data_IF_092590099467
#
_entry.id   IF_092590099467
#
_cell.length_a   1.000
_cell.length_b   1.000
_cell.length_c   1.000
_cell.angle_alpha   90.00
_cell.angle_beta   90.00
_cell.angle_gamma   90.00
#
_symmetry.space_group_name_H-M   'P 1'
#
loop_
_entity.id
_entity.type
_entity.pdbx_description
1 polymer ?
#
# COMPACT_ATOMS: atom_id res chain seq x y z
N UNK A 1 -20.80 4.99 3.86
CA UNK A 1 -20.15 6.39 3.61
C UNK A 1 -19.02 5.93 3.21
N UNK A 2 -18.26 6.20 1.86
CA UNK A 2 -17.06 5.97 1.52
C UNK A 2 -15.95 6.86 2.10
N UNK A 3 -14.92 5.90 2.36
CA UNK A 3 -14.10 6.52 3.37
C UNK A 3 -12.65 6.98 2.43
N UNK A 4 -12.08 7.96 2.34
CA UNK A 4 -10.67 7.86 1.30
C UNK A 4 -9.27 7.76 2.27
N UNK A 5 -8.77 7.52 1.63
CA UNK A 5 -7.54 6.53 2.14
C UNK A 5 -6.69 7.56 3.23
N UNK A 6 -6.99 8.93 3.03
CA UNK A 6 -6.28 9.87 4.13
C UNK A 6 -6.87 9.72 5.19
N UNK A 7 -8.18 9.39 5.57
CA UNK A 7 -8.49 9.26 6.52
C UNK A 7 -8.57 7.85 7.25
N UNK A 8 -8.25 6.97 6.32
CA UNK A 8 -8.17 5.91 7.13
C UNK A 8 -6.69 5.56 7.68
N UNK A 9 -5.58 6.21 6.25
CA UNK A 9 -4.56 6.47 7.55
C UNK A 9 -4.01 7.23 8.08
N UNK A 10 -4.68 8.26 8.73
CA UNK A 10 -5.03 9.42 9.58
C UNK A 10 -5.54 8.58 11.26
N UNK A 11 -6.57 7.80 10.71
CA UNK A 11 -7.31 6.69 12.12
C UNK A 11 -6.38 5.54 12.29
N UNK A 12 -5.62 5.18 11.80
CA UNK A 12 -4.35 4.19 11.77
C UNK A 12 -3.25 4.95 12.95
N UNK A 13 -2.89 5.97 11.93
CA UNK A 13 -1.76 6.24 12.60
C UNK A 13 -2.39 6.88 13.97
N UNK A 14 -3.28 7.58 14.81
CA UNK A 14 -3.62 7.70 15.58
C UNK A 14 -3.49 6.32 16.62
N UNK A 15 -4.29 5.61 16.38
CA UNK A 15 -4.48 3.79 16.79
C UNK A 15 -3.49 3.47 17.40
N UNK A 16 -2.38 3.47 16.42
CA UNK A 16 -1.21 2.86 16.64
C UNK A 16 -0.19 3.57 16.82
N UNK A 17 -0.50 5.32 17.32
CA UNK A 17 0.58 6.31 17.79
C UNK A 17 2.18 6.34 16.90
N UNK A 18 1.31 5.94 15.84
CA UNK A 18 2.16 6.54 14.90
C UNK A 18 3.09 7.64 14.79
N UNK A 19 4.47 7.66 14.80
CA UNK A 19 5.48 8.64 14.65
C UNK A 19 6.25 8.79 13.28
N UNK A 20 6.12 7.93 12.25
CA UNK A 20 7.25 7.96 11.40
C UNK A 20 6.18 7.32 9.95
N UNK A 21 5.90 7.88 9.14
CA UNK A 21 5.35 7.49 8.00
C UNK A 21 6.44 7.38 6.76
N UNK A 22 5.97 6.49 6.10
CA UNK A 22 6.63 6.15 4.57
C UNK A 22 5.26 5.97 3.66
N UNK A 23 5.70 6.97 2.56
CA UNK A 23 4.68 6.85 1.24
C UNK A 23 5.75 6.11 0.27
N UNK A 24 5.23 5.37 -0.37
CA UNK A 24 5.96 5.00 -2.06
C UNK A 24 5.01 5.11 -3.17
N UNK A 25 5.06 6.07 -4.01
CA UNK A 25 3.94 6.38 -4.76
C UNK A 25 3.68 7.74 -4.76
N UNK A 26 4.39 8.76 -4.24
CA UNK A 26 3.88 10.25 -4.35
C UNK A 26 3.03 10.67 -5.00
N UNK A 27 2.90 10.85 -6.22
CA UNK A 27 2.50 11.28 -7.38
C UNK A 27 2.49 12.95 -7.23
N UNK A 28 1.20 13.12 -6.39
CA UNK A 28 0.86 14.27 -6.05
C UNK A 28 0.62 14.62 -4.28
N UNK A 29 1.69 15.33 -3.82
CA UNK A 29 1.65 15.33 -2.37
C UNK A 29 0.26 16.13 -1.92
N UNK A 30 -0.38 16.98 -2.49
CA UNK A 30 -1.62 16.92 -2.11
C UNK A 30 -2.82 15.97 -1.95
N UNK A 31 -2.66 15.54 -2.99
CA UNK A 31 -3.82 14.04 -2.33
C UNK A 31 -4.10 13.39 -1.43
N UNK A 32 -2.46 13.24 -1.11
CA UNK A 32 -2.46 12.10 0.20
C UNK A 32 -1.58 12.85 1.55
N UNK A 33 -0.47 12.57 0.94
CA UNK A 33 0.88 12.87 1.80
C UNK A 33 0.67 14.21 2.62
N UNK A 34 0.40 15.38 2.10
CA UNK A 34 0.37 16.90 3.02
C UNK A 34 -0.82 16.58 4.07
N UNK A 35 -1.44 15.49 4.04
CA UNK A 35 -2.42 15.64 4.92
C UNK A 35 -2.43 14.51 6.27
N UNK A 36 -1.54 13.85 5.94
CA UNK A 36 -0.85 12.72 6.82
C UNK A 36 -0.67 13.34 8.11
N UNK A 37 -0.94 13.28 9.33
CA UNK A 37 -0.95 13.85 10.50
C UNK A 37 0.02 12.85 11.45
N UNK A 38 1.26 13.08 11.19
CA UNK A 38 2.22 11.72 11.65
C UNK A 38 3.50 13.01 11.54
N UNK A 39 4.85 12.93 12.82
CA UNK A 39 5.80 13.83 13.03
C UNK A 39 6.88 14.14 12.11
N UNK A 40 7.10 12.19 11.41
CA UNK A 40 8.11 12.25 10.66
C UNK A 40 7.24 11.64 8.99
N UNK A 41 7.79 12.49 8.02
CA UNK A 41 7.06 11.92 7.10
C UNK A 41 8.31 11.65 5.56
N UNK A 42 8.50 10.65 5.01
CA UNK A 42 8.98 10.38 3.36
C UNK A 42 8.37 9.63 2.52
N UNK A 43 8.66 10.26 1.61
CA UNK A 43 8.12 9.59 0.21
C UNK A 43 9.24 9.33 -0.66
N UNK A 44 8.79 8.54 -1.34
CA UNK A 44 9.75 7.35 -2.56
C UNK A 44 8.93 7.79 -3.64
N UNK A 45 9.64 8.63 -4.92
CA UNK A 45 9.04 8.65 -6.66
C UNK A 45 9.82 9.11 -7.21
N UNK A 46 10.07 7.98 -8.31
CA UNK A 46 10.88 8.34 -9.26
C UNK A 46 10.93 9.93 -9.69
N UNK A 47 9.47 10.17 -10.11
CA UNK A 47 8.85 11.37 -10.69
C UNK A 47 8.28 11.09 -12.30
N UNK A 48 8.68 10.09 -12.76
CA UNK A 48 8.31 9.46 -13.95
C UNK A 48 6.92 10.09 -14.89
N UNK A 49 5.82 9.79 -13.78
CA UNK A 49 4.59 10.35 -13.78
C UNK A 49 4.44 11.94 -14.53
N UNK A 50 5.12 12.46 -13.25
CA UNK A 50 5.46 14.23 -13.20
C UNK A 50 6.05 14.59 -14.57
N UNK A 51 7.32 13.56 -14.36
CA UNK A 51 7.79 14.36 -15.72
C UNK A 51 7.35 13.99 -16.97
N UNK A 52 6.91 13.24 -17.28
CA UNK A 52 6.33 12.91 -18.46
C UNK A 52 4.91 13.59 -19.05
N UNK A 53 4.41 13.67 -17.80
CA UNK A 53 2.72 14.40 -18.64
C UNK A 53 2.18 15.25 -17.70
N UNK A 54 3.13 16.07 -17.26
CA UNK A 54 2.92 17.57 -16.68
C UNK A 54 4.41 18.39 -16.97
N UNK A 55 5.20 18.73 -17.88
CA UNK A 55 6.57 19.30 -18.12
C UNK A 55 6.30 20.85 -17.90
N UNK A 56 5.16 21.11 -18.33
CA UNK A 56 4.99 22.83 -18.22
C UNK A 56 4.17 23.50 -17.46
N UNK A 57 3.84 22.79 -15.61
CA UNK A 57 3.57 23.29 -15.14
C UNK A 57 4.81 23.03 -13.81
N UNK A 58 4.95 24.31 -12.97
CA UNK A 58 6.14 24.08 -12.58
C UNK A 58 5.68 23.80 -10.70
N UNK A 59 4.25 23.78 -10.59
CA UNK A 59 4.07 23.18 -9.15
C UNK A 59 4.17 21.90 -9.31
N UNK A 60 4.13 20.86 -10.43
CA UNK A 60 4.07 19.69 -10.41
C UNK A 60 5.01 18.75 -10.67
N UNK A 61 6.24 19.45 -9.86
CA UNK A 61 7.59 18.71 -10.11
C UNK A 61 7.24 17.39 -9.27
N UNK A 62 8.58 16.46 -9.30
CA UNK A 62 8.43 15.86 -8.48
C UNK A 62 8.82 16.25 -6.93
N UNK A 63 7.64 16.16 -6.04
CA UNK A 63 8.43 16.49 -4.51
C UNK A 63 8.75 15.48 -3.66
N UNK A 64 8.81 14.42 -4.13
CA UNK A 64 9.12 12.95 -3.39
C UNK A 64 10.38 13.39 -1.92
N UNK A 65 10.74 13.12 -0.64
CA UNK A 65 11.60 13.30 -0.66
C UNK A 65 12.71 12.61 -0.61
N UNK A 66 12.64 11.50 -1.42
CA UNK A 66 13.64 10.73 -2.10
C UNK A 66 13.02 9.87 -3.79
N UNK A 67 13.93 10.73 -4.46
CA UNK A 67 13.72 10.68 -5.77
C UNK A 67 14.59 9.61 -6.55
N UNK A 68 13.22 7.81 -6.26
CA UNK A 68 14.28 6.81 -6.28
C UNK A 68 12.71 6.14 -6.77
N UNK A 69 13.41 4.89 -7.54
CA UNK A 69 12.77 3.58 -7.60
C UNK A 69 12.02 2.85 -6.21
N UNK A 70 11.85 2.65 -5.74
CA UNK A 70 11.49 2.15 -4.83
C UNK A 70 12.37 1.11 -3.93
N UNK A 71 12.67 -0.35 -5.15
CA UNK A 71 14.01 -1.07 -4.93
C UNK A 71 15.23 -0.29 -4.82
N UNK A 72 15.58 1.06 -5.74
CA UNK A 72 16.87 1.46 -5.11
C UNK A 72 16.82 2.32 -3.81
N UNK A 73 15.71 2.48 -3.71
CA UNK A 73 15.68 3.18 -2.40
C UNK A 73 16.16 2.16 -0.98
N UNK A 74 15.39 1.20 -1.43
CA UNK A 74 15.46 0.15 -0.31
C UNK A 74 16.78 -0.49 -0.24
N UNK A 75 17.41 -0.48 -0.91
CA UNK A 75 18.79 -1.28 -1.12
C UNK A 75 19.57 0.02 -0.85
N UNK A 76 19.32 1.42 -1.00
CA UNK A 76 20.75 2.46 -0.45
C UNK A 76 20.34 2.57 0.72
N UNK A 77 19.17 2.07 1.39
CA UNK A 77 18.83 2.47 3.07
C UNK A 77 19.80 1.09 3.60
N UNK A 78 19.27 -0.55 3.27
CA UNK A 78 20.12 -1.35 3.51
C UNK A 78 21.78 -0.78 3.35
N UNK A 79 22.57 -0.39 2.61
CA UNK A 79 23.65 0.13 2.26
C UNK A 79 23.99 0.94 3.35
N UNK A 80 23.54 1.61 3.81
CA UNK A 80 23.69 2.71 4.95
C UNK A 80 24.03 4.01 3.71
N UNK A 81 23.75 4.42 2.35
CA UNK A 81 23.68 5.55 2.15
C UNK A 81 23.36 6.85 2.11
N UNK A 82 22.07 6.79 3.11
CA UNK A 82 21.02 7.56 3.57
C UNK A 82 22.20 8.36 4.48
N UNK A 83 22.30 9.10 5.00
CA UNK A 83 22.67 10.25 6.50
C UNK A 83 21.81 10.28 7.55
N UNK A 84 20.90 10.56 7.05
CA UNK A 84 19.16 11.03 8.03
C UNK A 84 18.38 9.75 8.45
N UNK A 85 19.28 8.14 7.57
CA UNK A 85 18.55 7.20 8.30
C UNK A 85 19.93 5.98 8.68
N UNK A 86 19.19 5.09 10.01
CA UNK A 86 20.46 4.15 9.89
C UNK A 86 19.43 3.05 9.03
N UNK A 87 20.70 1.92 8.79
CA UNK A 87 20.46 0.72 7.98
C UNK A 87 19.13 0.21 9.25
N UNK A 88 18.89 0.08 9.64
CA UNK A 88 17.70 -0.57 10.93
C UNK A 88 16.84 0.09 10.76
N UNK A 89 16.21 1.64 10.17
CA UNK A 89 15.44 2.52 10.24
C UNK A 89 14.20 1.51 10.32
N UNK A 90 13.17 2.11 10.99
CA UNK A 90 11.83 1.50 10.85
C UNK A 90 10.50 2.89 10.69
N UNK A 91 9.38 2.54 9.90
CA UNK A 91 8.78 3.25 10.44
C UNK A 91 7.66 2.43 10.67
N UNK A 92 6.41 3.25 11.38
CA UNK A 92 5.25 3.11 11.60
C UNK A 92 3.99 2.54 11.00
N UNK A 93 3.66 3.52 10.06
CA UNK A 93 2.92 3.30 9.24
C UNK A 93 3.47 3.54 7.49
N UNK A 94 3.10 2.42 6.74
CA UNK A 94 3.58 2.69 5.29
C UNK A 94 2.72 2.52 4.11
N UNK A 95 2.61 3.79 3.76
CA UNK A 95 1.77 3.15 2.61
C UNK A 95 2.36 2.92 1.26
N UNK A 96 1.94 2.43 0.27
CA UNK A 96 2.26 1.83 -1.01
C UNK A 96 0.42 2.08 -1.93
N UNK A 97 1.12 3.00 -3.07
CA UNK A 97 0.42 3.54 -4.02
C UNK A 97 1.66 3.97 -5.42
N UNK A 98 2.31 3.04 -5.20
CA UNK A 98 3.33 3.79 -6.40
C UNK A 98 2.71 3.07 -7.93
N UNK A 99 3.72 2.06 -8.55
CA UNK A 99 3.56 1.04 -9.82
C UNK A 99 2.71 0.23 -9.38
N UNK A 100 1.41 0.18 -10.26
CA UNK A 100 0.54 -0.89 -10.05
C UNK A 100 0.22 -2.05 -10.33
N UNK A 101 1.76 -2.76 -10.41
CA UNK A 101 2.28 -3.86 -10.73
C UNK A 101 2.66 -4.92 -9.99
N UNK A 102 1.66 -5.93 -10.37
CA UNK A 102 1.85 -6.93 -8.96
C UNK A 102 3.18 -7.71 -8.67
N UNK A 103 3.80 -7.78 -9.65
CA UNK A 103 5.39 -8.17 -8.86
C UNK A 103 6.16 -6.64 -8.09
N UNK A 104 5.98 -5.59 -8.60
CA UNK A 104 6.46 -4.30 -8.05
C UNK A 104 5.76 -4.18 -6.50
N UNK A 105 4.44 -4.01 -6.36
CA UNK A 105 3.73 -4.37 -5.02
C UNK A 105 4.08 -5.45 -4.41
N UNK A 106 4.21 -6.74 -5.04
CA UNK A 106 5.25 -7.57 -4.12
C UNK A 106 5.80 -7.59 -3.34
N UNK A 107 6.99 -6.68 -4.21
CA UNK A 107 8.86 -6.56 -3.65
C UNK A 107 8.73 -5.34 -2.92
N UNK A 108 7.84 -4.10 -3.35
CA UNK A 108 7.54 -3.25 -2.07
C UNK A 108 6.97 -3.58 -0.67
N UNK A 109 6.39 -4.68 -0.66
CA UNK A 109 5.47 -5.19 0.93
C UNK A 109 6.62 -5.52 1.66
N UNK A 110 7.30 -6.51 0.68
CA UNK A 110 8.48 -7.64 1.46
C UNK A 110 9.21 -6.63 1.93
N UNK A 111 10.32 -6.04 1.39
CA UNK A 111 11.23 -4.77 1.55
C UNK A 111 10.70 -3.82 2.57
N UNK A 112 9.31 -3.30 2.71
CA UNK A 112 8.59 -2.62 3.63
C UNK A 112 8.29 -3.15 5.12
N UNK A 113 8.45 -4.76 4.77
CA UNK A 113 8.19 -5.68 5.93
C UNK A 113 9.39 -5.94 6.99
N UNK A 114 10.61 -5.61 6.26
CA UNK A 114 11.78 -5.43 6.73
C UNK A 114 11.88 -4.34 7.66
N UNK A 115 11.37 -3.00 7.37
CA UNK A 115 11.63 -1.85 7.86
C UNK A 115 10.23 -1.00 8.23
N UNK A 116 9.46 -2.39 8.76
CA UNK A 116 7.72 -1.83 9.59
C UNK A 116 8.54 -2.19 11.10
N UNK A 117 7.93 -1.64 11.80
CA UNK A 117 8.43 -0.95 13.44
C UNK A 117 7.41 -2.59 13.91
N UNK A 118 7.76 -2.99 14.96
CA UNK A 118 6.72 -3.55 15.84
C UNK A 118 5.27 -3.23 16.27
N UNK A 119 4.28 -3.75 15.58
CA UNK A 119 3.05 -3.05 15.55
C UNK A 119 2.56 -1.84 14.60
N UNK A 120 4.07 -2.01 13.63
CA UNK A 120 3.59 -0.75 12.48
C UNK A 120 2.49 -1.60 11.07
N UNK A 121 1.77 -0.98 10.63
CA UNK A 121 1.24 -1.24 9.44
C UNK A 121 1.45 -0.64 7.84
N UNK A 122 1.82 -1.89 7.27
CA UNK A 122 1.75 -1.42 5.96
C UNK A 122 -0.24 -1.12 5.00
N UNK A 123 0.03 -0.12 4.25
CA UNK A 123 -1.34 -0.03 3.76
C UNK A 123 -1.06 -0.10 2.63
N UNK A 124 -1.86 -0.72 1.26
CA UNK A 124 -1.98 -1.21 0.11
C UNK A 124 -2.98 -0.54 -0.59
N UNK A 125 -2.90 0.73 -1.55
CA UNK A 125 -3.76 0.43 -2.42
C UNK A 125 -4.72 0.02 -3.52
N UNK A 126 -5.63 0.13 -4.03
CA UNK A 126 -5.90 -1.02 -5.51
C UNK A 126 -6.18 -1.85 -5.12
N UNK A 127 -6.10 -2.59 -4.11
CA UNK A 127 -6.28 -4.02 -3.82
C UNK A 127 -7.54 -4.69 -4.18
N UNK A 128 -8.65 -3.90 -4.40
CA UNK A 128 -10.06 -4.78 -4.79
C UNK A 128 -10.86 -3.59 -5.86
N UNK A 129 -10.01 -3.66 -7.52
CA UNK A 129 -10.78 -2.64 -7.96
C UNK A 129 -12.12 -2.76 -8.76
N UNK A 130 -12.81 -1.45 -8.37
CA UNK A 130 -14.26 -1.18 -8.91
C UNK A 130 -14.86 -1.87 -9.93
N UNK A 131 -13.54 -1.76 -11.40
CA UNK A 131 -14.13 -2.17 -12.27
C UNK A 131 -12.87 -3.11 -13.07
N UNK A 132 -13.23 -4.20 -13.43
CA UNK A 132 -12.31 -5.04 -13.93
C UNK A 132 -12.56 -4.69 -15.57
N UNK A 133 -11.37 -3.99 -16.23
CA UNK A 133 -11.40 -4.26 -17.31
C UNK A 133 -9.24 -5.09 -18.05
N UNK A 134 -9.57 -5.59 -19.19
CA UNK A 134 -8.46 -6.17 -19.79
C UNK A 134 -7.50 -4.99 -20.07
N UNK A 135 -7.68 -3.94 -20.01
CA UNK A 135 -6.68 -2.71 -20.61
C UNK A 135 -6.44 -2.46 -19.50
N UNK A 136 -6.55 -3.12 -18.02
CA UNK A 136 -6.20 -2.45 -16.76
C UNK A 136 -4.33 -3.13 -15.95
N UNK A 137 -4.61 -4.47 -16.76
CA UNK A 137 -3.08 -5.36 -16.87
C UNK A 137 -2.15 -5.24 -17.82
N UNK A 138 -2.76 -3.93 -18.83
CA UNK A 138 -2.02 -3.29 -19.76
C UNK A 138 -0.74 -2.72 -19.51
N UNK A 139 0.13 -2.84 -19.32
CA UNK A 139 1.57 -1.65 -19.50
C UNK A 139 1.31 -0.14 -19.29
N UNK A 140 2.29 0.29 -18.50
CA UNK A 140 2.72 1.76 -18.23
C UNK A 140 1.92 2.80 -19.16
N UNK A 141 1.97 2.18 -20.00
CA UNK A 141 1.03 2.91 -21.12
C UNK A 141 -0.12 3.44 -21.71
N UNK A 142 -0.68 2.75 -20.79
CA UNK A 142 -2.20 2.72 -20.44
C UNK A 142 -2.53 3.91 -18.95
N UNK A 143 -1.74 3.90 -18.38
CA UNK A 143 -1.97 4.44 -17.00
C UNK A 143 -2.23 6.05 -17.07
N UNK A 144 -2.99 6.47 -18.52
CA UNK A 144 -4.24 7.88 -18.52
C UNK A 144 -5.11 7.68 -18.01
N UNK A 145 -6.03 6.39 -17.86
CA UNK A 145 -7.32 6.37 -17.82
C UNK A 145 -7.50 6.59 -16.33
N UNK A 146 -7.95 7.34 -16.06
CA UNK A 146 -8.94 7.69 -14.49
C UNK A 146 -9.56 6.20 -13.92
N UNK A 147 -9.14 5.68 -13.10
CA UNK A 147 -9.42 4.88 -12.64
C UNK A 147 -8.64 3.27 -12.80
N UNK A 148 -7.08 3.20 -13.04
CA UNK A 148 -6.72 2.00 -13.48
C UNK A 148 -5.98 1.82 -12.04
N UNK A 149 -5.90 0.71 -11.51
CA UNK A 149 -5.75 0.21 -10.24
C UNK A 149 -4.86 -0.69 -10.84
N UNK A 150 -4.50 -1.57 -12.16
CA UNK A 150 -3.13 -2.50 -12.75
C UNK A 150 -3.52 -3.67 -12.09
N UNK A 151 -2.58 -4.33 -11.46
CA UNK A 151 -2.51 -5.94 -11.13
C UNK A 151 -2.45 -5.89 -9.49
N UNK A 152 -2.30 -4.63 -9.05
CA UNK A 152 -2.47 -4.94 -7.40
C UNK A 152 -3.05 -5.96 -6.50
N UNK A 153 -4.13 -6.22 -7.09
CA UNK A 153 -4.95 -7.29 -6.12
C UNK A 153 -4.50 -8.33 -6.21
N UNK A 154 -3.67 -9.14 -7.66
CA UNK A 154 -3.01 -10.28 -7.64
C UNK A 154 -1.69 -9.65 -6.07
N UNK A 155 -0.90 -9.52 -5.81
CA UNK A 155 -0.43 -9.16 -4.53
C UNK A 155 -0.67 -9.28 -3.66
N UNK A 156 -2.05 -9.07 -3.57
CA UNK A 156 -3.37 -8.72 -2.23
C UNK A 156 -3.22 -10.48 -2.14
N UNK A 157 -4.08 -11.09 -3.31
CA UNK A 157 -4.76 -12.47 -3.50
C UNK A 157 -3.01 -13.13 -3.20
N UNK A 158 -1.73 -12.92 -3.41
CA UNK A 158 -0.65 -14.05 -3.39
C UNK A 158 -0.59 -13.66 -1.26
N UNK A 159 -1.13 -12.24 -0.87
CA UNK A 159 -0.16 -12.58 0.35
C UNK A 159 -1.57 -13.16 1.15
N UNK A 160 -2.44 -13.50 0.62
CA UNK A 160 -3.63 -13.92 1.38
C UNK A 160 -3.55 -15.32 1.15
N UNK A 161 -2.77 -16.17 0.33
CA UNK A 161 -2.91 -17.26 0.02
C UNK A 161 -1.43 -17.61 0.84
N UNK A 162 -0.48 -16.98 0.78
CA UNK A 162 0.96 -17.63 0.94
C UNK A 162 2.02 -17.26 2.18
N UNK A 163 1.21 -15.99 2.88
CA UNK A 163 1.92 -15.53 4.16
C UNK A 163 1.07 -15.80 5.45
N UNK A 164 1.85 -17.01 5.88
CA UNK A 164 0.90 -17.21 6.95
C UNK A 164 1.06 -16.70 8.44
N UNK A 165 2.24 -16.04 8.89
CA UNK A 165 2.82 -15.09 9.24
C UNK A 165 2.62 -13.86 9.22
N UNK A 166 1.64 -13.38 8.76
CA UNK A 166 1.23 -12.13 8.16
C UNK A 166 -0.46 -12.19 8.47
N UNK A 167 -0.68 -11.19 9.41
CA UNK A 167 -2.07 -10.76 9.29
C UNK A 167 -2.42 -9.77 8.25
N UNK A 168 -3.70 -9.79 7.39
CA UNK A 168 -3.84 -9.23 6.17
C UNK A 168 -5.37 -9.47 5.72
N UNK A 169 -5.88 -7.85 5.64
CA UNK A 169 -7.16 -7.74 5.35
C UNK A 169 -7.25 -6.61 4.09
N UNK A 170 -8.44 -6.43 3.20
CA UNK A 170 -8.52 -5.43 2.94
C UNK A 170 -10.20 -5.02 3.23
N UNK A 171 -9.88 -3.64 3.24
CA UNK A 171 -10.94 -2.52 3.66
C UNK A 171 -11.78 -1.93 2.22
N UNK A 172 -12.91 -2.57 2.27
CA UNK A 172 -13.70 -2.71 0.86
C UNK A 172 -14.42 -0.77 0.88
N UNK A 173 -12.97 0.47 0.85
CA UNK A 173 -13.38 1.27 0.20
C UNK A 173 -12.57 1.94 -0.89
N UNK A 174 -12.24 2.83 -1.21
CA UNK A 174 -11.57 3.78 -1.94
C UNK A 174 -10.67 2.76 -2.77
N UNK A 175 -11.05 2.00 -3.82
CA UNK A 175 -10.48 0.90 -4.83
C UNK A 175 -9.72 -0.17 -4.19
N UNK A 176 -10.18 -0.08 -2.39
CA UNK A 176 -9.72 -1.00 -2.10
C UNK A 176 -8.19 -1.31 -1.22
N UNK A 177 -8.21 -0.84 0.22
CA UNK A 177 -7.23 -0.86 1.16
C UNK A 177 -6.98 -1.97 1.86
N UNK A 178 -5.65 -2.58 1.09
CA UNK A 178 -5.26 -3.83 1.49
C UNK A 178 -4.44 -3.48 2.53
N UNK A 179 -4.34 -3.82 3.73
CA UNK A 179 -3.56 -3.52 5.43
C UNK A 179 -3.02 -5.39 5.59
N UNK A 180 -1.55 -5.06 5.86
CA UNK A 180 -0.19 -5.88 6.48
C UNK A 180 0.59 -6.01 7.73
N UNK A 181 -0.08 -6.36 8.16
CA UNK A 181 0.65 -6.22 9.41
C UNK A 181 1.82 -7.28 9.91
N UNK A 182 2.62 -7.98 10.26
CA UNK A 182 3.21 -8.85 11.33
C UNK A 182 2.03 -9.32 12.59
N UNK A 183 2.28 -10.89 11.88
CA UNK A 183 0.83 -11.62 12.73
C UNK A 183 0.64 -12.49 12.27
N UNK A 184 -0.86 -13.58 12.29
CA UNK A 184 -0.88 -14.58 12.06
C UNK A 184 -2.01 -14.73 11.09
N UNK A 185 -2.16 -15.40 10.13
CA UNK A 185 -3.32 -15.55 9.54
C UNK A 185 -4.03 -16.95 9.15
N UNK A 186 -5.14 -17.53 9.05
CA UNK A 186 -5.74 -18.81 7.94
C UNK A 186 -5.56 -18.23 6.66
N UNK A 187 -4.29 -18.28 5.77
CA UNK A 187 -4.41 -18.71 4.07
C UNK A 187 -5.69 -19.01 3.50
N UNK A 188 -5.94 -18.21 2.44
CA UNK A 188 -6.82 -18.35 1.96
C UNK A 188 -6.42 -19.41 0.92
N UNK A 189 -7.82 -20.74 0.56
CA UNK A 189 -7.16 -21.26 -0.30
C UNK A 189 -6.45 -21.08 -1.88
N UNK A 190 -5.83 -21.71 -2.31
CA UNK A 190 -4.88 -21.16 -3.85
C UNK A 190 -5.87 -21.89 -4.58
N UNK A 191 -6.96 -21.03 -5.11
CA UNK A 191 -8.25 -22.00 -6.13
C UNK A 191 -7.79 -21.55 -7.22
N UNK A 192 -6.70 -20.29 -7.54
CA UNK A 192 -6.97 -19.53 -8.64
C UNK A 192 -5.11 -19.32 -8.71
N UNK A 193 -4.79 -20.62 -9.26
CA UNK A 193 -3.65 -20.34 -9.25
C UNK A 193 -2.54 -19.63 -10.61
N UNK A 194 -3.66 -19.05 -11.72
CA UNK A 194 -3.20 -18.28 -12.76
C UNK A 194 -3.45 -16.77 -12.48
N UNK A 195 -4.22 -16.33 -11.01
CA UNK A 195 -4.60 -14.87 -10.86
C UNK A 195 -5.58 -14.25 -12.21
N UNK A 196 -6.62 -15.84 -12.55
CA UNK A 196 -7.70 -14.89 -13.12
C UNK A 196 -8.88 -14.17 -12.53
N UNK A 197 -9.07 -13.28 -12.67
CA UNK A 197 -9.78 -11.93 -11.95
C UNK A 197 -11.44 -12.42 -12.41
N UNK A 198 -11.42 -13.28 -13.11
CA UNK A 198 -13.02 -14.00 -12.97
C UNK A 198 -13.30 -14.95 -12.28
N UNK A 199 -12.60 -15.45 -11.49
CA UNK A 199 -11.86 -16.47 -10.53
C UNK A 199 -11.95 -16.35 -9.58
N UNK A 200 -11.25 -14.93 -9.17
CA UNK A 200 -11.34 -14.12 -8.02
C UNK A 200 -12.15 -13.22 -7.54
N UNK A 201 -13.32 -12.27 -8.22
CA UNK A 201 -14.32 -11.82 -8.21
C UNK A 201 -15.18 -12.59 -8.02
N UNK A 202 -15.31 -13.75 -7.67
CA UNK A 202 -16.18 -14.53 -7.06
C UNK A 202 -15.95 -15.18 -5.55
N UNK A 203 -15.23 -15.30 -5.13
CA UNK A 203 -14.54 -14.86 -3.61
C UNK A 203 -14.20 -13.87 -2.99
N UNK A 204 -13.95 -12.69 -3.17
CA UNK A 204 -13.59 -11.80 -2.79
C UNK A 204 -13.81 -11.32 -1.12
N UNK A 205 -14.54 -12.40 -0.59
CA UNK A 205 -15.08 -11.93 1.31
C UNK A 205 -13.80 -12.80 1.48
N UNK A 206 -13.41 -14.07 0.78
CA UNK A 206 -12.48 -14.90 1.39
C UNK A 206 -10.85 -14.21 0.01
N UNK A 207 -11.07 -14.06 -0.81
CA UNK A 207 -9.61 -13.75 -1.46
C UNK A 207 -8.74 -12.78 -0.72
N UNK A 208 -9.87 -11.66 -0.22
CA UNK A 208 -9.50 -10.55 0.24
C UNK A 208 -9.74 -10.45 1.85
N UNK A 209 -9.95 -11.41 2.89
CA UNK A 209 -10.66 -11.19 4.03
C UNK A 209 -11.27 -10.00 4.04
N UNK A 210 -12.27 -9.85 3.40
CA UNK A 210 -12.98 -8.38 2.71
C UNK A 210 -13.50 -7.67 3.96
N UNK A 211 -13.46 -6.33 4.24
CA UNK A 211 -13.87 -5.72 5.51
C UNK A 211 -15.04 -4.75 5.11
N UNK A 212 -16.36 -5.17 5.19
CA UNK A 212 -17.31 -4.49 4.33
C UNK A 212 -17.38 -3.09 4.80
N UNK A 213 -17.71 -2.94 6.09
CA UNK A 213 -17.78 -1.81 7.46
C UNK A 213 -16.44 -1.25 7.97
N UNK A 214 -16.15 -0.48 8.44
CA UNK A 214 -15.53 0.15 9.54
C UNK A 214 -15.16 -0.39 10.73
N UNK A 215 -16.44 -1.02 11.38
CA UNK A 215 -16.82 -1.43 12.68
C UNK A 215 -16.44 -2.72 12.25
N UNK A 216 -16.24 -3.58 11.27
CA UNK A 216 -15.90 -5.14 11.39
C UNK A 216 -14.24 -4.99 11.13
N UNK A 217 -13.74 -4.00 10.17
CA UNK A 217 -12.44 -3.55 10.14
C UNK A 217 -11.51 -3.24 11.92
N UNK A 218 -12.25 -2.44 12.17
CA UNK A 218 -12.01 -2.24 13.54
C UNK A 218 -11.40 -3.74 14.66
N UNK A 219 -12.88 -4.11 14.39
CA UNK A 219 -12.69 -5.19 15.46
C UNK A 219 -11.55 -6.63 15.02
N UNK A 220 -11.29 -6.24 13.33
CA UNK A 220 -10.64 -7.29 12.86
C UNK A 220 -8.89 -6.90 13.58
N UNK A 221 -8.93 -5.72 13.36
CA UNK A 221 -7.73 -4.91 13.54
C UNK A 221 -7.08 -5.11 15.28
N UNK A 222 -8.14 -4.32 15.93
CA UNK A 222 -7.77 -5.11 17.76
C UNK A 222 -7.61 -5.82 18.02
N UNK A 223 -8.11 -6.98 17.28
CA UNK A 223 -7.22 -8.58 17.51
C UNK A 223 -5.68 -8.76 16.81
N UNK A 224 -5.75 -8.14 15.99
CA UNK A 224 -4.34 -8.59 15.13
C UNK A 224 -3.46 -7.62 15.54
N UNK A 225 -3.41 -6.59 15.84
CA UNK A 225 -2.36 -5.03 16.10
C UNK A 225 -2.22 -5.21 17.65
N UNK A 226 -1.04 -5.09 18.15
CA UNK A 226 -0.45 -4.47 19.82
C UNK A 226 -0.39 -3.44 19.86
N UNK A 227 -0.59 -2.61 18.96
CA UNK A 227 -0.34 -0.73 19.48
C UNK A 227 -2.52 -0.46 19.45
N UNK A 228 -2.86 -1.23 19.11
CA UNK A 228 -4.41 -1.07 18.83
C UNK A 228 -4.60 -0.70 20.41
N UNK A 229 -4.98 0.90 20.24
CA UNK A 229 -5.68 1.62 21.70
C UNK A 229 -7.21 1.79 21.20
N UNK A 230 -7.71 1.46 21.43
CA UNK A 230 -9.59 1.20 21.00
C UNK A 230 -9.91 2.81 21.31
#
# INVERSE_FOLDING_TARGET
MRMHRTVILNSLAEKIKAQNYLEIGLQYPAMNYNHIKVKTKNSVDPGYYIEKYYQHNTDTRNQATHKFESDVFFKKLEDGEFKEFKKDHKWDLIFIDGLHLADQVWRDVMNSLNHLADGGVIVMHDCNPFQYSNKWERVIEDQHNSGWNGTTWKAMYRLRTSTPDLAVCTINTDEGLGIVMKGKQECAPLNNPFFEYRVFEKDLDRALNLKRSWNSFKEWFAKNNSRWNP
#
